data_IF_315847220004
#
_entry.id   IF_315847220004
#
_cell.length_a   1.000
_cell.length_b   1.000
_cell.length_c   1.000
_cell.angle_alpha   90.00
_cell.angle_beta   90.00
_cell.angle_gamma   90.00
#
_symmetry.space_group_name_H-M   'P 1'
#
loop_
_entity.id
_entity.type
_entity.pdbx_description
1 polymer ?
#
# COMPACT_ATOMS: atom_id res chain seq x y z
N UNK A 1 5.67 12.50 -42.18
CA UNK A 1 4.02 12.62 -42.14
C UNK A 1 4.18 13.10 -40.15
N UNK A 2 4.73 15.21 -40.19
CA UNK A 2 4.58 15.37 -38.74
C UNK A 2 3.72 15.77 -37.61
N UNK A 3 3.42 14.97 -37.05
CA UNK A 3 2.39 15.13 -35.58
C UNK A 3 3.39 16.50 -35.06
N UNK A 4 2.38 17.29 -34.87
CA UNK A 4 2.07 18.63 -33.84
C UNK A 4 1.40 18.24 -32.91
N UNK A 5 2.59 18.05 -31.58
CA UNK A 5 2.00 17.87 -30.15
C UNK A 5 1.60 19.32 -30.03
N UNK A 6 0.33 19.65 -29.99
CA UNK A 6 -0.45 20.61 -29.79
C UNK A 6 -0.90 20.58 -27.55
N UNK A 7 0.51 21.75 -27.38
CA UNK A 7 0.50 21.66 -25.61
C UNK A 7 -0.74 22.44 -25.49
N UNK A 8 -1.81 22.18 -24.45
CA UNK A 8 -2.50 23.23 -24.05
C UNK A 8 -2.20 23.60 -22.70
N UNK A 9 -1.62 24.31 -22.62
CA UNK A 9 -0.89 25.35 -21.20
C UNK A 9 -2.64 25.55 -20.83
N UNK A 10 -3.63 24.88 -20.02
CA UNK A 10 -4.45 25.22 -19.11
C UNK A 10 -4.01 25.99 -17.54
N UNK A 11 -3.64 27.19 -17.65
CA UNK A 11 -3.23 27.25 -16.12
C UNK A 11 -4.42 27.80 -15.57
N UNK A 12 -5.36 26.51 -15.00
CA UNK A 12 -7.05 26.57 -13.92
C UNK A 12 -6.09 26.07 -12.64
N UNK A 13 -6.53 26.78 -11.52
CA UNK A 13 -6.07 26.49 -10.06
C UNK A 13 -6.98 25.54 -10.22
N UNK A 14 -5.87 23.88 -9.74
CA UNK A 14 -6.62 22.56 -9.65
C UNK A 14 -7.32 22.40 -8.42
N UNK A 15 -8.69 22.63 -8.05
CA UNK A 15 -9.07 22.07 -6.73
C UNK A 15 -8.65 20.86 -7.06
N UNK A 16 -8.54 20.37 -5.78
CA UNK A 16 -7.74 18.60 -5.85
C UNK A 16 -9.33 17.93 -6.21
N UNK A 17 -8.92 17.71 -7.27
CA UNK A 17 -9.82 16.48 -7.41
C UNK A 17 -9.18 14.94 -7.22
N UNK A 18 -10.08 14.12 -6.36
CA UNK A 18 -9.09 12.47 -6.64
C UNK A 18 -8.81 12.35 -8.25
N UNK A 19 -7.76 11.88 -7.86
CA UNK A 19 -6.68 11.48 -9.41
C UNK A 19 -7.55 10.45 -9.62
N UNK A 20 -8.02 10.16 -11.01
CA UNK A 20 -8.97 9.15 -11.18
C UNK A 20 -8.35 8.54 -12.59
N UNK A 21 -7.67 7.39 -12.95
CA UNK A 21 -7.48 6.59 -13.44
C UNK A 21 -8.21 5.61 -14.29
N UNK A 22 -8.38 5.66 -15.63
CA UNK A 22 -8.75 4.56 -16.53
C UNK A 22 -7.88 3.41 -16.32
N UNK A 23 -8.38 2.33 -15.97
CA UNK A 23 -7.76 1.22 -16.71
C UNK A 23 -7.85 0.03 -17.52
N UNK A 24 -7.20 0.59 -18.56
CA UNK A 24 -7.43 0.39 -20.17
C UNK A 24 -7.30 -0.94 -20.15
N UNK A 25 -7.11 -2.02 -19.17
CA UNK A 25 -7.23 -3.09 -19.37
C UNK A 25 -7.89 -4.10 -17.94
N UNK A 26 -8.26 -5.14 -17.73
CA UNK A 26 -8.47 -5.72 -16.18
C UNK A 26 -7.22 -6.13 -16.33
N UNK A 27 -5.92 -6.24 -16.58
CA UNK A 27 -4.47 -6.53 -16.23
C UNK A 27 -3.58 -5.56 -15.81
N UNK A 28 -4.30 -4.00 -16.17
CA UNK A 28 -3.90 -2.84 -15.72
C UNK A 28 -2.45 -2.68 -14.57
N UNK A 29 -1.38 -2.78 -14.18
CA UNK A 29 -1.23 -3.32 -13.13
C UNK A 29 -0.68 -1.96 -12.30
N UNK A 30 -0.69 -0.80 -13.34
CA UNK A 30 0.53 0.53 -13.72
C UNK A 30 -0.51 1.67 -13.83
N UNK A 31 -0.35 2.77 -13.03
CA UNK A 31 -1.00 3.92 -13.65
C UNK A 31 -0.79 5.12 -13.13
N UNK A 32 -0.82 6.21 -13.44
CA UNK A 32 -0.16 7.58 -13.15
C UNK A 32 1.37 7.69 -13.79
N UNK A 33 1.99 9.16 -13.45
CA UNK A 33 3.27 9.59 -14.08
C UNK A 33 3.91 9.82 -12.46
N UNK A 34 5.35 9.88 -12.37
CA UNK A 34 6.08 10.61 -12.19
C UNK A 34 6.52 12.05 -12.60
N UNK A 35 6.26 13.18 -12.09
CA UNK A 35 5.97 14.56 -12.33
C UNK A 35 7.27 15.64 -11.49
N UNK A 36 7.67 15.96 -11.69
CA UNK A 36 8.71 16.98 -11.19
C UNK A 36 8.50 18.80 -11.31
N UNK A 37 8.79 19.33 -10.41
CA UNK A 37 7.69 20.82 -9.87
C UNK A 37 9.12 21.85 -9.35
N UNK A 38 8.89 22.81 -9.39
CA UNK A 38 9.62 23.57 -9.17
C UNK A 38 8.84 24.54 -7.86
N UNK A 39 9.40 24.26 -6.35
CA UNK A 39 8.84 25.06 -5.19
C UNK A 39 8.99 26.32 -5.51
N UNK A 40 7.67 27.57 -4.87
CA UNK A 40 8.14 28.38 -4.72
C UNK A 40 8.15 28.77 -3.16
N UNK A 41 8.55 30.17 -2.70
CA UNK A 41 8.93 30.41 -1.44
C UNK A 41 8.13 30.19 -0.58
N UNK A 42 6.71 29.43 -0.34
CA UNK A 42 5.67 30.04 -0.17
C UNK A 42 5.32 28.47 0.13
N UNK A 43 5.62 27.41 -0.47
CA UNK A 43 5.17 26.52 -0.67
C UNK A 43 5.98 25.28 0.70
N UNK A 44 5.23 24.71 1.26
CA UNK A 44 5.25 23.39 2.26
C UNK A 44 5.37 22.30 1.42
N UNK A 45 6.09 21.21 1.91
CA UNK A 45 5.84 19.81 1.46
C UNK A 45 4.65 19.54 1.82
N UNK A 46 3.72 19.66 3.04
CA UNK A 46 2.23 19.29 3.07
C UNK A 46 1.31 19.87 2.04
N UNK A 47 1.72 20.65 1.90
CA UNK A 47 0.74 21.63 1.23
C UNK A 47 0.58 21.75 -0.19
N UNK A 48 2.17 21.32 -1.15
CA UNK A 48 2.28 20.57 -2.28
C UNK A 48 1.37 19.41 -1.99
N UNK A 49 1.98 18.41 -1.01
CA UNK A 49 1.19 16.85 -0.99
C UNK A 49 -0.64 16.93 -1.31
N UNK A 50 -1.06 18.04 -0.68
CA UNK A 50 -2.63 17.98 -0.33
C UNK A 50 -3.15 18.58 -2.03
N UNK A 51 -2.34 20.15 -2.65
CA UNK A 51 -2.13 20.19 -3.74
C UNK A 51 -2.41 19.17 -5.00
N UNK A 52 -1.69 18.01 -4.98
CA UNK A 52 -1.23 17.20 -5.86
C UNK A 52 -2.09 15.44 -5.12
N UNK A 53 -2.65 15.68 -3.90
CA UNK A 53 -3.24 14.66 -4.27
C UNK A 53 -2.75 13.60 -3.26
N UNK A 54 -1.66 14.02 -2.71
CA UNK A 54 -0.47 13.00 -1.89
C UNK A 54 -0.69 12.90 -0.37
N UNK A 55 -0.08 12.03 0.26
CA UNK A 55 -0.28 12.15 1.98
C UNK A 55 1.10 12.70 2.35
N UNK A 56 0.99 13.08 3.60
CA UNK A 56 2.87 13.51 3.88
C UNK A 56 3.53 13.03 3.87
N UNK A 57 3.40 11.68 4.37
CA UNK A 57 4.85 10.52 4.65
C UNK A 57 5.02 10.38 2.71
N UNK A 58 4.15 10.25 1.96
CA UNK A 58 4.51 10.15 0.62
C UNK A 58 5.31 11.01 -0.05
N UNK A 59 5.08 12.35 0.22
CA UNK A 59 5.49 13.32 -0.55
C UNK A 59 7.19 13.56 0.17
N UNK A 60 7.09 13.17 1.27
CA UNK A 60 8.71 13.21 1.78
C UNK A 60 9.35 12.05 1.88
N UNK A 61 8.82 10.85 1.40
CA UNK A 61 9.34 9.83 0.91
C UNK A 61 10.29 9.58 -0.10
N UNK A 62 9.29 10.57 -1.50
CA UNK A 62 9.94 11.13 -2.59
C UNK A 62 10.95 11.93 -2.95
N UNK A 63 11.21 12.88 -1.83
CA UNK A 63 12.17 13.87 -1.67
C UNK A 63 12.53 13.85 -0.56
N UNK A 64 13.83 13.16 -0.49
CA UNK A 64 14.84 12.89 0.41
C UNK A 64 15.63 13.99 0.52
N UNK A 65 15.64 14.85 1.79
CA UNK A 65 16.57 15.80 2.26
C UNK A 65 16.36 17.15 2.04
N UNK A 66 14.85 17.47 1.19
CA UNK A 66 14.05 18.22 1.06
C UNK A 66 13.88 18.96 2.49
N UNK A 67 14.00 20.06 2.97
CA UNK A 67 13.10 20.83 4.14
C UNK A 67 11.41 20.96 4.13
N UNK A 68 10.70 20.33 5.07
CA UNK A 68 9.70 19.76 5.21
C UNK A 68 8.47 21.18 4.99
N UNK A 69 9.23 21.97 5.44
CA UNK A 69 8.66 23.27 5.87
C UNK A 69 8.66 24.62 5.03
N UNK A 70 10.11 24.26 4.83
CA UNK A 70 10.80 25.42 4.15
C UNK A 70 11.49 24.61 2.91
N UNK A 71 11.06 24.08 1.96
CA UNK A 71 11.65 23.63 0.95
C UNK A 71 12.79 24.38 -0.55
N UNK A 72 11.95 25.94 -0.03
CA UNK A 72 13.17 27.09 -0.70
C UNK A 72 12.66 27.58 -2.13
N UNK A 73 12.86 28.31 -2.48
CA UNK A 73 12.42 29.40 -3.92
C UNK A 73 13.32 28.04 -5.21
N UNK A 74 12.90 27.74 -5.81
CA UNK A 74 13.86 27.36 -7.07
C UNK A 74 13.97 25.64 -6.83
N UNK A 75 13.65 24.85 -5.80
CA UNK A 75 14.02 23.46 -5.26
C UNK A 75 12.88 23.01 -5.99
N UNK A 76 13.62 21.36 -6.82
CA UNK A 76 13.18 20.33 -7.58
C UNK A 76 12.32 19.65 -6.18
N UNK A 77 11.03 19.48 -6.98
CA UNK A 77 10.16 19.03 -6.24
C UNK A 77 9.82 17.35 -6.91
N UNK A 78 9.82 16.22 -6.78
CA UNK A 78 9.32 15.13 -7.09
C UNK A 78 7.52 14.54 -6.57
N UNK A 79 6.67 14.48 -7.50
CA UNK A 79 5.42 13.91 -7.17
C UNK A 79 5.28 13.24 -7.67
N UNK A 80 5.41 11.86 -6.79
CA UNK A 80 4.73 10.30 -7.04
C UNK A 80 3.64 10.04 -7.26
N UNK A 81 2.91 10.08 -8.99
CA UNK A 81 1.61 10.10 -9.09
C UNK A 81 2.02 8.82 -9.68
N UNK A 82 3.03 8.04 -10.03
CA UNK A 82 2.85 6.76 -10.56
C UNK A 82 2.65 5.54 -9.66
N UNK A 83 2.10 4.27 -9.78
CA UNK A 83 1.78 3.52 -8.81
C UNK A 83 1.76 2.33 -9.91
N UNK A 84 1.82 1.12 -8.86
CA UNK A 84 1.71 -0.44 -8.83
C UNK A 84 0.01 -0.62 -8.30
N UNK A 85 -0.89 -1.14 -8.59
CA UNK A 85 -1.70 -1.28 -8.23
C UNK A 85 -1.92 -2.51 -7.22
N UNK A 86 -2.36 -2.37 -5.34
CA UNK A 86 -1.95 -3.35 -4.71
C UNK A 86 -2.85 -4.67 -5.06
N UNK A 87 -2.42 -5.72 -4.76
CA UNK A 87 -2.95 -7.17 -4.75
C UNK A 87 -4.60 -6.92 -4.22
N UNK A 88 -5.05 -7.66 -4.98
CA UNK A 88 -6.44 -7.96 -4.16
C UNK A 88 -7.98 -7.61 -5.42
N UNK A 89 -9.34 -7.74 -4.89
CA UNK A 89 -9.95 -7.15 -5.88
C UNK A 89 -10.33 -6.33 -6.57
N UNK A 90 -10.13 -5.99 -7.73
CA UNK A 90 -10.81 -4.78 -8.23
C UNK A 90 -12.20 -4.42 -8.04
N UNK A 91 -12.74 -4.05 -7.04
CA UNK A 91 -14.38 -3.98 -7.01
C UNK A 91 -14.06 -3.29 -5.49
N UNK A 92 -15.20 -2.40 -5.48
CA UNK A 92 -15.22 -1.62 -3.96
C UNK A 92 -14.24 -0.67 -2.98
N UNK A 93 -13.40 -0.77 -2.13
CA UNK A 93 -12.68 -0.18 -1.45
C UNK A 93 -11.37 -0.91 -0.98
N UNK A 94 -10.03 -0.65 -1.52
CA UNK A 94 -8.77 -1.79 -0.93
C UNK A 94 -8.19 -0.25 -0.09
N UNK A 95 -7.90 -0.56 1.18
CA UNK A 95 -7.09 0.39 1.57
C UNK A 95 -5.62 -0.37 2.03
N UNK A 96 -4.62 -0.42 1.61
CA UNK A 96 -2.94 -0.36 1.94
C UNK A 96 -2.88 0.35 2.79
N UNK A 97 -2.80 -0.31 3.44
CA UNK A 97 -1.98 0.60 5.56
C UNK A 97 -0.65 0.81 5.08
N UNK A 98 0.92 -0.20 4.57
CA UNK A 98 2.05 1.00 4.50
C UNK A 98 2.27 1.88 3.25
N UNK A 99 1.19 2.33 2.42
CA UNK A 99 1.24 3.35 1.02
C UNK A 99 1.03 4.21 1.80
N UNK A 100 -0.73 4.10 3.28
CA UNK A 100 -1.26 5.20 3.89
C UNK A 100 -2.30 6.04 2.28
N UNK A 101 -2.66 4.77 1.49
CA UNK A 101 -3.49 5.00 1.03
C UNK A 101 -4.75 4.17 0.27
N UNK A 102 -6.14 4.58 -0.03
CA UNK A 102 -7.05 4.12 -0.54
C UNK A 102 -7.25 3.84 -1.98
N UNK A 103 -8.26 2.93 -2.30
CA UNK A 103 -8.35 3.25 -3.95
C UNK A 103 -9.65 2.50 -3.65
N UNK A 104 -10.33 3.67 -4.35
CA UNK A 104 -12.20 2.94 -4.77
C UNK A 104 -12.06 2.55 -6.10
N UNK A 105 -12.47 1.44 -6.57
CA UNK A 105 -13.12 0.73 -7.74
C UNK A 105 -14.68 0.59 -7.88
N UNK A 106 -14.30 1.58 -8.97
CA UNK A 106 -16.47 2.14 -9.28
C UNK A 106 -17.05 1.34 -10.16
N UNK A 107 -18.31 -0.06 -9.53
CA UNK A 107 -18.58 -0.76 -11.02
C UNK A 107 -18.66 0.15 -11.92
N UNK A 108 -18.16 -0.80 -13.39
CA UNK A 108 -18.57 -0.05 -14.27
C UNK A 108 -19.84 -0.23 -14.68
N UNK A 109 -20.30 0.80 -15.42
CA UNK A 109 -21.55 0.68 -16.11
C UNK A 109 -21.27 -0.50 -17.78
N UNK A 110 -22.33 -0.66 -18.51
CA UNK A 110 -21.96 -1.51 -19.51
C UNK A 110 -21.17 -0.90 -20.52
N UNK A 111 -20.01 -0.58 -20.94
CA UNK A 111 -19.41 -0.58 -21.75
C UNK A 111 -18.17 0.94 -21.41
N UNK A 112 -18.58 0.80 -20.42
CA UNK A 112 -17.63 2.14 -19.66
C UNK A 112 -15.73 1.29 -19.49
N UNK A 113 -15.26 1.72 -19.43
CA UNK A 113 -13.85 1.60 -19.23
C UNK A 113 -13.37 1.15 -17.85
N UNK A 114 -13.21 0.46 -16.94
CA UNK A 114 -13.19 0.19 -15.47
C UNK A 114 -11.97 1.47 -15.08
N UNK A 115 -12.75 1.57 -13.89
CA UNK A 115 -11.33 2.91 -13.60
C UNK A 115 -11.20 2.66 -12.17
N UNK A 116 -9.60 3.28 -11.47
CA UNK A 116 -9.25 3.61 -10.03
C UNK A 116 -9.85 4.58 -10.08
N UNK A 117 -9.66 4.99 -8.76
CA UNK A 117 -9.92 6.06 -7.87
C UNK A 117 -9.00 6.59 -6.70
N UNK A 118 -8.29 6.87 -6.54
CA UNK A 118 -6.83 6.94 -5.33
C UNK A 118 -7.30 7.85 -4.28
N UNK A 119 -6.64 8.05 -3.30
CA UNK A 119 -6.68 9.18 -2.35
C UNK A 119 -5.70 8.65 -1.09
N UNK A 120 -5.37 9.84 -0.30
CA UNK A 120 -4.32 9.57 0.53
C UNK A 120 -5.51 9.42 1.95
N UNK A 121 -4.64 8.51 2.79
CA UNK A 121 -5.07 8.29 4.20
C UNK A 121 -4.30 8.59 5.63
N UNK A 122 -4.75 8.62 6.69
CA UNK A 122 -4.18 8.56 7.92
C UNK A 122 -4.87 7.19 8.06
N UNK A 123 -4.19 6.42 8.76
CA UNK A 123 -4.76 5.22 9.44
C UNK A 123 -4.08 5.25 11.24
N UNK A 124 -4.42 3.99 11.44
CA UNK A 124 -4.20 4.04 13.07
C UNK A 124 -2.69 3.96 13.57
N UNK A 125 -2.87 4.71 14.09
CA UNK A 125 -0.85 4.55 15.16
C UNK A 125 -0.82 3.20 16.40
N UNK A 126 0.11 3.16 16.42
CA UNK A 126 0.57 1.93 17.36
C UNK A 126 -0.34 0.76 17.92
N UNK A 127 -0.71 1.78 19.19
CA UNK A 127 -1.67 1.29 20.42
C UNK A 127 -3.02 0.81 19.58
N UNK A 128 -3.60 1.74 18.65
CA UNK A 128 -4.80 1.43 17.90
C UNK A 128 -4.96 1.03 16.35
N UNK A 129 -4.30 -0.03 16.29
CA UNK A 129 -3.85 -0.54 14.63
C UNK A 129 -5.29 -0.90 14.09
N UNK A 130 -5.36 -0.02 12.56
CA UNK A 130 -6.42 -0.51 11.62
C UNK A 130 -6.50 -2.32 11.32
N UNK A 131 -7.52 -2.76 11.83
CA UNK A 131 -8.20 -4.17 12.03
C UNK A 131 -7.68 -4.19 10.30
N UNK A 132 -6.92 -5.69 9.93
CA UNK A 132 -6.85 -6.18 8.50
C UNK A 132 -7.83 -7.14 8.44
N UNK A 133 -8.45 -6.87 6.83
CA UNK A 133 -9.37 -8.05 6.78
C UNK A 133 -10.40 -7.50 5.46
N UNK A 134 -11.40 -8.50 5.15
CA UNK A 134 -12.37 -7.67 4.78
C UNK A 134 -13.58 -7.06 5.32
N UNK A 135 -13.85 -6.59 5.09
CA UNK A 135 -15.29 -6.09 5.80
C UNK A 135 -16.36 -4.77 4.63
N UNK A 136 -17.27 -4.29 5.09
CA UNK A 136 -17.99 -3.27 4.08
C UNK A 136 -18.57 -2.20 4.81
N UNK A 137 -18.64 -1.25 4.04
CA UNK A 137 -19.45 0.30 4.57
C UNK A 137 -20.86 -0.33 4.87
N UNK A 138 -21.36 0.22 6.16
CA UNK A 138 -22.51 -0.46 6.60
C UNK A 138 -23.37 0.73 7.16
N UNK A 139 -22.72 1.86 7.28
CA UNK A 139 -23.62 3.07 7.39
C UNK A 139 -22.39 4.31 7.19
N UNK A 140 -23.41 5.54 6.68
CA UNK A 140 -23.03 6.48 5.92
C UNK A 140 -23.62 7.91 6.91
N UNK A 141 -22.95 8.74 7.01
CA UNK A 141 -23.64 9.84 7.75
C UNK A 141 -23.18 11.53 6.83
N UNK A 142 -23.78 12.18 6.57
CA UNK A 142 -23.31 14.04 6.94
C UNK A 142 -23.47 14.64 7.57
N UNK A 143 -22.58 15.85 8.08
CA UNK A 143 -22.20 16.79 8.86
C UNK A 143 -22.67 15.43 10.21
N UNK A 144 -21.95 14.36 10.41
CA UNK A 144 -21.54 13.37 11.89
C UNK A 144 -21.36 14.19 13.17
N UNK A 145 -22.30 13.87 14.15
CA UNK A 145 -21.90 14.76 15.69
C UNK A 145 -20.49 13.32 15.87
N UNK A 146 -20.24 13.44 16.65
CA UNK A 146 -18.42 12.58 17.40
C UNK A 146 -18.74 12.52 18.54
N UNK A 147 -19.06 11.54 18.99
CA UNK A 147 -18.86 11.20 20.49
C UNK A 147 -17.31 10.12 20.93
N UNK A 148 -16.83 11.21 21.28
CA UNK A 148 -15.08 10.77 21.82
C UNK A 148 -15.10 9.50 22.03
N UNK A 149 -14.55 8.41 22.39
CA UNK A 149 -14.43 7.42 23.43
C UNK A 149 -13.84 7.83 24.45
N UNK A 150 -14.16 7.04 25.87
CA UNK A 150 -13.65 7.20 26.59
C UNK A 150 -12.38 7.26 26.94
N UNK A 151 -11.63 6.42 26.14
CA UNK A 151 -9.95 6.40 26.15
C UNK A 151 -9.04 7.94 25.24
N UNK A 152 -10.01 8.38 24.63
CA UNK A 152 -9.57 9.34 23.87
C UNK A 152 -10.13 10.92 24.61
N UNK A 153 -10.87 10.64 25.53
CA UNK A 153 -11.41 11.53 26.38
C UNK A 153 -10.38 11.93 27.27
N UNK A 154 -9.66 10.76 28.01
CA UNK A 154 -8.87 10.60 28.45
C UNK A 154 -7.75 10.84 28.61
N UNK A 155 -7.28 10.77 27.31
CA UNK A 155 -5.72 10.97 27.00
C UNK A 155 -5.63 12.37 26.56
N UNK A 156 -6.57 13.17 25.98
CA UNK A 156 -7.16 14.62 25.68
C UNK A 156 -7.01 15.31 27.61
N UNK A 157 -7.71 14.55 28.53
CA UNK A 157 -7.57 15.45 29.38
C UNK A 157 -6.28 15.43 30.62
N UNK A 158 -5.63 14.44 30.66
CA UNK A 158 -4.14 14.27 30.75
C UNK A 158 -3.30 15.43 30.41
N UNK A 159 -3.41 15.49 28.94
CA UNK A 159 -3.04 16.79 28.18
C UNK A 159 -3.11 18.14 28.46
N UNK A 160 -4.38 18.19 29.50
CA UNK A 160 -4.50 19.17 29.52
C UNK A 160 -5.57 19.75 28.61
N UNK A 161 -6.01 18.73 27.79
CA UNK A 161 -7.45 19.81 26.67
C UNK A 161 -8.59 18.84 26.58
N UNK A 162 -9.41 19.06 27.54
CA UNK A 162 -10.54 18.23 27.91
C UNK A 162 -11.37 17.99 26.73
N UNK A 163 -11.78 16.84 26.05
CA UNK A 163 -12.86 17.20 25.16
C UNK A 163 -13.95 16.50 25.99
N UNK A 164 -14.90 17.38 25.05
CA UNK A 164 -16.69 17.18 25.38
C UNK A 164 -17.04 16.11 25.13
N UNK A 165 -18.38 15.31 26.07
CA UNK A 165 -18.86 14.13 25.44
C UNK A 165 -19.51 13.87 24.22
N UNK A 166 -19.87 14.96 23.66
CA UNK A 166 -20.19 15.33 21.65
C UNK A 166 -19.91 16.49 21.49
N UNK A 167 -18.92 16.23 20.29
CA UNK A 167 -18.62 17.53 19.21
C UNK A 167 -19.93 17.13 18.29
N UNK A 168 -20.62 17.92 17.99
CA UNK A 168 -21.31 18.56 17.12
C UNK A 168 -20.61 18.86 15.94
N UNK A 169 -21.24 18.16 14.65
CA UNK A 169 -21.18 18.77 12.79
C UNK A 169 -20.54 20.10 13.41
N UNK A 170 -19.65 20.60 12.38
CA UNK A 170 -18.64 21.85 11.88
C UNK A 170 -17.46 21.38 12.04
N UNK A 171 -16.85 23.17 11.77
CA UNK A 171 -14.78 23.04 11.62
C UNK A 171 -14.60 22.63 12.98
N UNK A 172 -15.01 22.63 13.78
CA UNK A 172 -14.18 21.87 15.25
C UNK A 172 -14.29 20.45 15.60
N UNK A 173 -15.62 19.58 14.37
CA UNK A 173 -15.61 18.10 14.57
C UNK A 173 -14.51 17.35 13.45
N UNK A 174 -13.65 16.53 14.54
CA UNK A 174 -12.24 15.97 13.47
C UNK A 174 -13.19 14.97 12.50
N UNK A 175 -14.34 14.35 12.35
CA UNK A 175 -14.65 13.52 11.72
C UNK A 175 -14.87 14.30 10.35
N UNK A 176 -14.74 15.80 10.25
CA UNK A 176 -15.29 16.38 9.00
C UNK A 176 -16.72 16.11 8.67
N UNK A 177 -16.72 16.52 7.53
CA UNK A 177 -18.47 16.72 6.42
C UNK A 177 -18.59 15.21 6.25
N UNK A 178 -18.24 14.34 6.42
CA UNK A 178 -18.40 13.23 6.35
C UNK A 178 -17.97 11.63 6.67
N UNK A 179 -18.64 10.79 7.17
CA UNK A 179 -17.73 9.10 7.86
C UNK A 179 -19.27 8.07 7.16
N UNK A 180 -18.16 7.14 6.78
CA UNK A 180 -18.63 6.18 6.65
C UNK A 180 -18.24 5.27 7.94
N UNK A 181 -19.13 4.38 8.09
CA UNK A 181 -19.12 3.59 9.31
C UNK A 181 -18.65 2.41 8.45
N UNK A 182 -17.90 1.70 9.31
CA UNK A 182 -17.25 -0.28 8.30
C UNK A 182 -17.62 -0.75 9.65
N UNK A 183 -17.92 -2.29 9.00
CA UNK A 183 -18.84 -2.99 9.55
C UNK A 183 -17.61 -4.37 10.85
N UNK A 184 -16.82 -3.46 11.50
CA UNK A 184 -15.96 -4.20 12.01
C UNK A 184 -16.17 -3.99 13.42
N UNK A 185 -16.07 -5.43 14.09
CA UNK A 185 -16.84 -5.56 15.57
C UNK A 185 -15.59 -5.98 16.51
N UNK A 186 -15.23 -6.14 17.89
CA UNK A 186 -16.21 -4.76 18.53
C UNK A 186 -15.09 -3.48 17.89
N UNK A 187 -15.74 -2.17 18.57
CA UNK A 187 -15.30 -0.98 17.91
C UNK A 187 -15.88 -0.24 16.68
N UNK A 188 -16.15 1.09 16.58
CA UNK A 188 -15.84 1.86 15.32
C UNK A 188 -15.34 2.39 14.94
N UNK A 189 -14.72 1.55 13.71
CA UNK A 189 -14.40 2.00 12.83
C UNK A 189 -14.77 3.09 11.59
N UNK A 190 -13.87 3.97 10.88
CA UNK A 190 -14.41 4.91 10.52
C UNK A 190 -13.79 5.17 9.08
N UNK A 191 -13.88 5.41 7.50
CA UNK A 191 -13.61 6.27 7.01
C UNK A 191 -14.21 7.91 6.73
N UNK A 192 -13.39 8.66 7.10
CA UNK A 192 -14.16 10.06 7.36
C UNK A 192 -12.84 11.06 6.88
N UNK A 193 -13.45 12.53 6.92
CA UNK A 193 -12.72 13.73 7.02
C UNK A 193 -11.94 13.82 8.04
N UNK A 194 -11.28 15.47 8.43
CA UNK A 194 -10.90 15.48 9.42
C UNK A 194 -10.95 17.27 9.51
N UNK A 195 -10.65 18.26 10.54
CA UNK A 195 -10.49 19.45 10.64
C UNK A 195 -8.87 19.57 11.01
N UNK A 196 -8.21 18.58 10.55
CA UNK A 196 -6.85 18.75 10.13
C UNK A 196 -6.07 18.10 9.04
N UNK A 197 -6.17 18.98 7.93
CA UNK A 197 -5.88 18.20 6.93
C UNK A 197 -4.30 17.98 6.93
N UNK A 198 -3.65 18.70 7.28
CA UNK A 198 -2.30 18.35 7.01
C UNK A 198 -1.11 17.11 7.81
N UNK A 199 -1.92 16.69 8.38
CA UNK A 199 -1.78 15.53 9.34
C UNK A 199 -2.16 14.09 8.50
N UNK A 200 -2.83 14.10 7.25
CA UNK A 200 -3.14 13.68 6.44
C UNK A 200 -1.98 12.46 5.37
N UNK A 201 -2.17 11.26 5.71
CA UNK A 201 -1.20 10.37 5.17
C UNK A 201 0.21 9.82 6.34
N UNK A 202 -0.20 10.20 7.33
CA UNK A 202 -0.09 9.74 8.80
C UNK A 202 -0.56 8.47 9.23
N UNK A 203 0.57 7.94 10.16
CA UNK A 203 0.11 6.64 11.17
C UNK A 203 -0.35 7.59 12.69
N UNK A 204 -1.56 8.23 12.48
CA UNK A 204 -1.13 9.34 14.01
C UNK A 204 -3.09 8.97 14.23
N UNK A 205 -3.95 8.25 13.73
CA UNK A 205 -5.59 7.30 14.33
C UNK A 205 -5.96 6.82 15.56
N UNK A 206 -6.81 6.57 15.63
CA UNK A 206 -7.23 5.58 16.89
C UNK A 206 -7.95 4.06 15.75
N UNK A 207 -7.31 3.85 14.53
CA UNK A 207 -7.56 2.77 14.02
C UNK A 207 -8.74 3.59 12.53
N UNK A 208 -8.88 4.75 13.06
CA UNK A 208 -10.17 5.30 11.49
C UNK A 208 -9.00 5.53 10.72
N UNK A 209 -9.58 5.43 9.26
CA UNK A 209 -9.11 6.05 8.22
C UNK A 209 -9.26 7.78 8.25
N UNK A 210 -8.81 8.41 7.80
CA UNK A 210 -8.74 9.94 7.56
C UNK A 210 -8.50 10.51 6.22
N UNK A 211 -9.17 11.13 6.33
CA UNK A 211 -8.74 11.67 4.11
C UNK A 211 -8.94 13.27 4.44
N UNK A 212 -8.39 13.78 3.93
CA UNK A 212 -8.82 15.18 2.92
C UNK A 212 -10.60 15.67 3.10
N UNK A 213 -10.50 16.61 3.73
CA UNK A 213 -11.89 17.21 3.63
C UNK A 213 -12.71 16.86 2.20
N UNK A 214 -11.76 17.68 1.31
CA UNK A 214 -12.58 17.61 -0.32
C UNK A 214 -12.40 15.98 -0.82
N UNK A 215 -11.58 14.89 -0.49
CA UNK A 215 -11.42 13.71 -0.97
C UNK A 215 -12.92 13.08 -0.25
N UNK A 216 -12.71 13.01 1.34
CA UNK A 216 -14.07 12.55 1.71
C UNK A 216 -15.63 12.84 1.31
N UNK A 217 -15.66 14.39 0.90
CA UNK A 217 -16.55 14.75 0.43
C UNK A 217 -17.07 14.45 -1.47
N UNK A 218 -15.89 14.35 -1.46
CA UNK A 218 -16.08 14.05 -3.10
C UNK A 218 -16.53 12.16 -3.17
N UNK A 219 -15.22 11.54 -2.44
CA UNK A 219 -15.55 9.61 -2.14
C UNK A 219 -17.08 9.19 -1.93
N UNK A 220 -17.57 9.99 -0.68
CA UNK A 220 -18.88 9.69 0.05
C UNK A 220 -20.07 9.49 -0.67
N UNK A 221 -20.57 10.08 -1.69
CA UNK A 221 -21.83 10.43 -2.60
C UNK A 221 -21.22 8.82 -3.65
N UNK A 222 -20.26 8.77 -3.88
CA UNK A 222 -20.22 7.48 -5.12
C UNK A 222 -20.01 6.13 -4.43
N UNK A 223 -19.67 6.00 -3.20
CA UNK A 223 -19.62 4.81 -2.59
C UNK A 223 -21.25 4.35 -1.49
N UNK A 224 -21.69 3.25 -2.26
CA UNK A 224 -23.26 2.54 -1.84
C UNK A 224 -22.28 2.05 -0.34
N UNK A 225 -23.90 2.21 0.41
CA UNK A 225 -24.05 1.35 1.72
C UNK A 225 -23.95 0.09 0.73
N UNK A 226 -23.28 -1.22 1.84
CA UNK A 226 -22.58 -2.71 1.69
C UNK A 226 -21.37 -2.79 0.56
N UNK A 227 -21.04 -1.32 -0.11
CA UNK A 227 -19.85 -1.81 -0.52
C UNK A 227 -18.81 -2.36 0.45
N UNK A 228 -17.99 -3.28 -0.29
CA UNK A 228 -17.18 -4.00 0.27
C UNK A 228 -15.28 -3.26 0.91
N UNK A 229 -14.88 -3.61 1.86
CA UNK A 229 -13.75 -2.94 1.51
C UNK A 229 -12.86 -3.75 1.95
N UNK A 230 -11.40 -3.79 1.95
CA UNK A 230 -10.51 -4.64 2.12
C UNK A 230 -9.57 -3.59 2.77
N UNK A 231 -9.28 -4.11 4.18
CA UNK A 231 -7.99 -3.35 4.71
C UNK A 231 -6.72 -4.73 4.49
N UNK A 232 -5.47 -3.99 3.82
CA UNK A 232 -4.63 -4.78 3.65
C UNK A 232 -3.17 -4.34 4.23
N UNK A 233 -2.12 -5.36 4.16
CA UNK A 233 -0.81 -4.68 5.01
C UNK A 233 0.00 -5.78 3.68
N UNK A 234 0.43 -4.59 2.44
CA UNK A 234 1.05 -5.13 1.63
C UNK A 234 2.36 -3.81 1.20
N UNK A 235 3.31 -3.84 2.05
CA UNK A 235 4.80 -3.13 2.21
C UNK A 235 5.53 -2.48 0.59
N UNK A 236 5.36 -4.45 -0.08
CA UNK A 236 5.91 -4.75 -1.39
C UNK A 236 5.23 -4.71 -2.40
N UNK A 237 5.36 -3.97 -3.71
CA UNK A 237 4.51 -4.89 -4.93
C UNK A 237 4.89 -4.71 -6.02
N UNK A 238 5.20 -6.49 -6.55
CA UNK A 238 5.37 -6.71 -7.82
C UNK A 238 4.76 -6.96 -9.01
N UNK A 239 5.12 -6.07 -10.42
CA UNK A 239 4.30 -6.41 -11.05
C UNK A 239 5.10 -6.41 -12.47
N UNK A 240 3.99 -7.30 -13.56
CA UNK A 240 4.99 -6.84 -15.15
C UNK A 240 4.09 -5.55 -15.47
N UNK A 241 5.22 -4.74 -16.35
CA UNK A 241 4.15 -4.08 -17.37
C UNK A 241 4.93 -3.74 -19.03
N UNK A 242 4.40 -4.36 -19.82
CA UNK A 242 5.02 -4.03 -21.00
C UNK A 242 6.45 -4.44 -21.14
N UNK A 243 6.67 -6.01 -20.33
CA UNK A 243 7.49 -6.95 -20.84
C UNK A 243 9.27 -6.21 -19.93
N UNK A 244 8.28 -5.22 -18.55
CA UNK A 244 9.27 -4.80 -17.93
C UNK A 244 8.71 -5.39 -16.08
N UNK A 245 9.72 -5.65 -15.52
CA UNK A 245 9.41 -6.18 -13.97
C UNK A 245 9.64 -4.76 -13.38
N UNK A 246 8.53 -4.10 -12.39
CA UNK A 246 8.43 -3.13 -11.47
C UNK A 246 8.06 -3.42 -10.08
N UNK A 247 9.07 -3.26 -9.04
CA UNK A 247 9.10 -2.70 -7.55
C UNK A 247 8.54 -1.88 -6.82
N UNK A 248 7.63 -1.64 -6.43
CA UNK A 248 7.13 -0.60 -5.39
C UNK A 248 7.29 -0.96 -3.51
N UNK A 249 7.71 -0.14 -3.28
CA UNK A 249 8.08 -0.41 -1.77
C UNK A 249 7.60 0.87 -0.85
N UNK A 250 6.91 0.38 0.08
CA UNK A 250 6.98 0.94 0.95
C UNK A 250 7.55 0.37 2.74
N UNK A 251 7.80 1.38 3.74
CA UNK A 251 7.77 1.03 4.55
C UNK A 251 6.66 -0.14 5.51
N UNK A 252 7.03 -1.10 5.61
CA UNK A 252 5.62 -1.58 6.69
C UNK A 252 5.59 -1.18 7.62
N UNK A 253 4.37 -1.29 8.06
CA UNK A 253 3.68 -0.63 9.28
C UNK A 253 3.44 -1.95 10.48
N UNK A 254 4.99 -1.98 11.36
CA UNK A 254 4.48 -3.15 12.41
C UNK A 254 3.34 -2.74 13.11
N UNK A 255 2.90 -4.02 14.17
CA UNK A 255 2.34 -3.92 15.92
C UNK A 255 2.60 -2.46 16.50
N UNK A 256 3.77 -1.90 16.39
CA UNK A 256 4.42 -1.29 17.27
C UNK A 256 4.98 0.05 16.57
N UNK A 257 4.49 0.45 15.51
CA UNK A 257 4.56 1.66 14.74
C UNK A 257 5.56 2.23 14.22
N UNK A 258 7.05 0.96 14.45
CA UNK A 258 8.25 1.28 14.16
C UNK A 258 8.40 1.22 12.86
N UNK A 259 9.09 1.23 12.05
CA UNK A 259 9.66 1.33 10.86
C UNK A 259 10.39 -0.14 10.54
N UNK A 260 8.92 -1.52 10.30
CA UNK A 260 9.74 -2.59 10.30
C UNK A 260 10.59 -2.71 8.95
N UNK A 261 11.43 -3.99 9.41
CA UNK A 261 11.94 -4.68 7.99
C UNK A 261 11.48 -5.53 7.31
N UNK A 262 11.62 -5.02 5.93
CA UNK A 262 10.87 -5.83 5.16
C UNK A 262 11.06 -7.44 4.67
N UNK A 263 10.62 -8.40 4.54
CA UNK A 263 10.40 -9.58 5.28
C UNK A 263 10.99 -9.93 3.83
N UNK A 264 11.90 -10.68 4.00
CA UNK A 264 13.22 -10.53 2.56
C UNK A 264 12.26 -12.28 1.82
N UNK A 265 11.83 -13.27 2.73
CA UNK A 265 11.06 -14.71 2.49
C UNK A 265 9.77 -14.20 1.29
N UNK A 266 8.50 -12.88 2.39
CA UNK A 266 8.03 -12.70 2.01
C UNK A 266 7.43 -11.96 0.39
N UNK A 267 9.11 -11.19 -0.05
CA UNK A 267 9.28 -10.32 -0.94
C UNK A 267 9.50 -11.08 -2.01
N UNK A 268 10.25 -12.41 -1.77
CA UNK A 268 10.21 -13.55 -2.93
C UNK A 268 9.48 -14.44 -3.27
N UNK A 269 8.48 -14.30 -2.33
CA UNK A 269 7.15 -15.05 -2.29
C UNK A 269 6.37 -14.25 -3.26
N UNK A 270 6.09 -13.31 -2.94
CA UNK A 270 5.36 -12.06 -4.39
C UNK A 270 6.03 -11.95 -5.51
N UNK A 271 7.29 -11.64 -5.26
CA UNK A 271 8.22 -11.66 -6.67
C UNK A 271 7.83 -13.06 -7.84
N UNK A 272 7.92 -14.20 -6.67
CA UNK A 272 7.42 -15.20 -8.07
C UNK A 272 6.29 -15.40 -8.16
N UNK A 273 5.35 -14.61 -7.59
CA UNK A 273 3.91 -15.39 -8.07
C UNK A 273 3.83 -14.28 -9.24
N UNK A 274 4.29 -12.55 -9.16
CA UNK A 274 3.78 -11.89 -10.18
C UNK A 274 5.04 -12.29 -11.23
N UNK A 275 6.28 -12.93 -10.91
CA UNK A 275 6.67 -13.55 -12.38
C UNK A 275 6.26 -14.41 -12.65
N UNK A 276 6.03 -15.68 -12.58
CA UNK A 276 5.24 -16.49 -12.80
C UNK A 276 6.58 -17.33 -13.21
N UNK A 277 6.07 -17.82 -14.39
CA UNK A 277 7.05 -19.53 -15.45
C UNK A 277 7.90 -18.29 -16.15
N UNK A 278 7.61 -17.28 -16.50
CA UNK A 278 8.46 -16.33 -17.65
C UNK A 278 9.28 -15.62 -17.13
N UNK A 279 10.51 -16.45 -17.48
CA UNK A 279 12.03 -15.64 -17.17
C UNK A 279 11.83 -14.38 -17.25
N UNK A 280 12.90 -13.87 -16.30
CA UNK A 280 13.40 -12.27 -16.18
C UNK A 280 14.86 -12.32 -15.57
N UNK A 281 15.23 -10.98 -16.06
CA UNK A 281 16.60 -10.64 -16.02
C UNK A 281 16.63 -9.48 -14.75
N UNK A 282 16.58 -10.12 -13.65
CA UNK A 282 16.36 -9.26 -12.53
C UNK A 282 18.01 -8.93 -11.87
N UNK A 283 18.06 -7.16 -11.64
CA UNK A 283 19.00 -6.24 -11.35
C UNK A 283 19.08 -6.20 -9.73
N UNK A 284 19.27 -7.71 -9.06
CA UNK A 284 19.62 -7.40 -7.35
C UNK A 284 20.43 -6.47 -6.42
N UNK A 285 21.10 -6.07 -7.42
CA UNK A 285 21.51 -5.01 -5.94
C UNK A 285 20.81 -3.79 -5.76
N UNK A 286 19.70 -3.26 -6.94
CA UNK A 286 19.11 -2.68 -7.26
C UNK A 286 17.76 -2.52 -6.77
N UNK A 287 17.35 -4.26 -6.55
CA UNK A 287 16.60 -4.61 -5.81
C UNK A 287 16.51 -4.13 -4.31
N UNK A 288 17.58 -4.73 -4.23
CA UNK A 288 18.09 -3.96 -2.11
C UNK A 288 18.44 -3.23 -1.88
N UNK A 289 18.62 -2.06 -3.07
CA UNK A 289 18.57 -0.52 -2.61
C UNK A 289 17.30 -0.20 -2.52
N UNK A 290 16.16 -0.49 -3.35
CA UNK A 290 14.72 -0.53 -3.51
C UNK A 290 14.00 -0.56 -2.27
N UNK A 291 14.41 -1.89 -1.72
CA UNK A 291 13.74 -2.71 -0.27
C UNK A 291 14.08 -1.93 0.62
N UNK A 292 15.20 -1.14 0.63
CA UNK A 292 15.68 -0.91 1.81
C UNK A 292 15.92 0.45 1.50
N UNK A 293 15.36 1.86 0.95
CA UNK A 293 14.93 2.90 0.41
C UNK A 293 13.40 3.26 1.03
N UNK A 294 12.64 2.21 0.42
CA UNK A 294 11.19 2.24 0.47
C UNK A 294 10.45 3.66 0.40
N UNK A 295 10.86 4.46 -0.90
CA UNK A 295 10.52 5.41 -1.51
C UNK A 295 9.28 5.64 -1.82
N UNK A 296 8.39 4.33 -2.07
CA UNK A 296 7.25 4.39 -2.43
C UNK A 296 6.78 5.17 -4.07
N UNK A 297 8.29 4.74 -4.57
CA UNK A 297 7.96 4.99 -6.00
C UNK A 297 8.32 3.82 -7.04
N UNK A 298 7.40 3.15 -8.12
CA UNK A 298 7.41 2.16 -8.52
C UNK A 298 9.37 2.28 -9.37
N UNK A 299 9.60 1.24 -9.19
CA UNK A 299 11.81 1.38 -10.01
C UNK A 299 11.48 -0.12 -10.96
N UNK A 300 11.38 0.17 -11.93
CA UNK A 300 12.16 -1.22 -13.23
C UNK A 300 13.21 -1.66 -12.87
N UNK A 301 12.95 -2.78 -11.98
CA UNK A 301 13.95 -3.86 -11.73
C UNK A 301 14.55 -4.72 -12.23
N UNK A 302 13.78 -5.56 -13.64
CA UNK A 302 14.28 -6.05 -14.53
C UNK A 302 13.45 -6.45 -15.78
N UNK A 303 14.48 -6.83 -16.72
CA UNK A 303 13.39 -7.29 -17.75
C UNK A 303 12.85 -8.46 -18.06
N UNK A 304 11.60 -8.94 -18.98
CA UNK A 304 11.43 -10.39 -19.33
C UNK A 304 12.50 -10.84 -20.11
N UNK A 305 12.67 -12.16 -20.24
CA UNK A 305 13.79 -12.85 -21.08
C UNK A 305 13.03 -13.85 -21.89
N UNK A 306 13.37 -13.84 -23.13
CA UNK A 306 13.13 -14.27 -24.48
C UNK A 306 13.40 -15.76 -23.48
N UNK A 307 12.63 -17.05 -23.37
CA UNK A 307 12.58 -18.48 -22.88
C UNK A 307 13.57 -19.24 -24.42
N UNK A 308 13.68 -18.84 -25.28
CA UNK A 308 14.62 -19.11 -26.24
C UNK A 308 15.84 -18.23 -26.24
N UNK A 309 16.75 -17.67 -25.50
CA UNK A 309 17.46 -16.94 -25.35
C UNK A 309 18.31 -17.68 -23.86
N UNK A 310 17.49 -18.51 -23.49
CA UNK A 310 18.34 -19.00 -21.74
C UNK A 310 18.94 -20.03 -22.42
N UNK A 311 20.27 -19.98 -21.66
CA UNK A 311 21.20 -21.00 -21.73
C UNK A 311 20.38 -22.18 -21.03
N UNK A 312 20.52 -23.24 -21.38
CA UNK A 312 20.10 -24.91 -21.20
C UNK A 312 20.09 -24.64 -20.00
N UNK A 313 19.25 -25.41 -18.88
CA UNK A 313 19.33 -25.54 -17.16
C UNK A 313 20.36 -26.52 -17.12
N UNK A 314 21.20 -26.20 -16.29
CA UNK A 314 22.38 -26.97 -15.72
C UNK A 314 21.87 -28.48 -15.56
N UNK A 315 22.76 -29.73 -16.06
CA UNK A 315 22.22 -30.84 -16.13
C UNK A 315 22.30 -31.18 -14.51
N UNK A 316 20.51 -31.68 -14.35
CA UNK A 316 20.38 -32.48 -12.98
C UNK A 316 21.27 -32.60 -12.21
N UNK A 317 21.61 -32.35 -11.36
CA UNK A 317 22.58 -33.10 -10.51
C UNK A 317 22.36 -34.67 -10.38
N UNK A 318 23.32 -35.51 -10.50
CA UNK A 318 23.42 -37.06 -10.94
C UNK A 318 22.23 -37.58 -8.89
N UNK A 319 21.57 -38.01 -9.24
CA UNK A 319 20.49 -38.97 -8.07
C UNK A 319 22.10 -39.57 -7.99
N UNK A 320 22.43 -39.64 -6.42
CA UNK A 320 23.69 -40.55 -5.96
C UNK A 320 22.49 -41.68 -5.74
N UNK A 321 22.90 -42.97 -6.54
CA UNK A 321 22.70 -44.63 -6.80
C UNK A 321 22.18 -44.55 -5.19
N UNK A 322 20.89 -45.19 -4.86
CA UNK A 322 20.51 -45.93 -3.82
C UNK A 322 21.58 -46.37 -2.92
N UNK A 323 21.89 -46.34 -2.05
CA UNK A 323 22.58 -47.26 -0.67
C UNK A 323 22.15 -48.36 -1.12
N UNK A 324 23.23 -49.54 -1.86
CA UNK A 324 22.57 -50.82 -1.51
C UNK A 324 22.66 -51.72 -0.46
N UNK A 325 21.11 -52.33 0.12
CA UNK A 325 20.90 -52.66 1.60
C UNK A 325 21.89 -53.60 1.60
N UNK A 326 22.48 -53.02 3.06
CA UNK A 326 23.35 -54.06 3.67
C UNK A 326 23.17 -55.41 3.42
N UNK A 327 23.86 -56.23 2.93
CA UNK A 327 23.44 -57.94 2.90
C UNK A 327 23.42 -58.29 4.78
N UNK A 328 22.36 -58.69 5.27
CA UNK A 328 22.51 -59.11 6.89
C UNK A 328 23.55 -59.83 6.97
N UNK A 329 24.54 -60.00 7.75
CA UNK A 329 25.27 -60.59 8.00
C UNK A 329 24.80 -62.05 8.48
N UNK A 330 25.79 -63.42 7.74
CA UNK A 330 25.39 -64.86 7.79
C UNK A 330 24.88 -64.72 9.54
N UNK A 331 24.15 -66.04 9.44
CA UNK A 331 23.87 -66.29 10.99
C UNK A 331 25.55 -67.42 11.63
N UNK A 332 25.78 -66.96 12.99
CA UNK A 332 26.93 -67.88 12.81
C UNK A 332 26.64 -69.51 13.10
N UNK A 333 27.87 -70.05 12.93
CA UNK A 333 28.18 -71.29 12.97
C UNK A 333 27.40 -71.74 13.94
N UNK A 334 26.50 -72.92 14.38
CA UNK A 334 26.19 -73.56 15.02
C UNK A 334 26.80 -74.39 15.89
N UNK A 335 27.09 -74.16 17.30
CA UNK A 335 28.37 -74.25 18.40
C UNK A 335 27.48 -76.01 18.54
N UNK A 336 28.31 -76.88 18.50
CA UNK A 336 27.68 -78.47 19.00
C UNK A 336 27.66 -78.12 20.41
N UNK A 337 26.49 -78.91 21.13
CA UNK A 337 26.45 -78.68 23.00
C UNK A 337 27.22 -79.83 23.07
N UNK A 338 28.20 -79.19 24.28
CA UNK A 338 29.04 -80.23 25.36
C UNK A 338 27.92 -81.62 25.89
N UNK A 339 28.56 -82.38 26.14
CA UNK A 339 27.43 -83.40 27.11
C UNK A 339 28.01 -83.03 28.09
N UNK A 340 26.89 -82.82 29.35
CA UNK A 340 27.22 -82.98 30.92
C UNK A 340 27.61 -83.76 31.32
N UNK A 341 28.60 -83.63 32.20
CA UNK A 341 29.38 -84.85 33.08
C UNK A 341 28.76 -84.68 34.23
N UNK A 342 28.26 -85.82 35.17
CA UNK A 342 27.53 -86.10 35.61
C UNK A 342 28.16 -85.92 37.80
#
# INVERSE_FOLDING_TARGET
MRWKFLALLAGGAACANAAQYPLADAEALMFGDVETITAHGEDTLPDLARRYGLGYEEILRANPGVDTWLPGEGTTIVIPGQRLLPPGPREGIVVNLPEHRLYYFPKPKKGEIPQVITYPVSIGKMDWNTPLGKTRVVDKRKNPTWSPPESVRKEHAERGDPLPTIVKAGPDNPLGAYAMRLGITPGAYLIHGTNNPIAVGMAITHGCIRMYPEDIEGLSPLVPVNTPVWLINEPVKVARVGGQVWLEVHPPVDTEGQRAEIDIEAFYARANAALGETPAAIHWEFVLSTLKEGSGLPQMIGLEMDPELLPPPPPSPAIPPEPVPAQSPAPPPDVPAQPAAG
#
